data_IF_782589136350
#
_entry.id   IF_782589136350
#
_cell.length_a   1.000
_cell.length_b   1.000
_cell.length_c   1.000
_cell.angle_alpha   90.00
_cell.angle_beta   90.00
_cell.angle_gamma   90.00
#
_symmetry.space_group_name_H-M   'P 1'
#
loop_
_entity.id
_entity.type
_entity.pdbx_description
1 polymer ?
#
# COMPACT_ATOMS: atom_id res chain seq x y z
N UNK A 1 41.34 27.68 -62.65
CA UNK A 1 41.92 27.10 -60.87
C UNK A 1 40.93 26.91 -60.20
N UNK A 2 39.82 26.06 -60.20
CA UNK A 2 39.55 25.42 -58.92
C UNK A 2 39.01 26.18 -57.96
N UNK A 3 37.71 25.56 -57.88
CA UNK A 3 37.00 24.84 -56.45
C UNK A 3 36.94 25.95 -55.29
N UNK A 4 35.60 25.90 -54.41
CA UNK A 4 35.37 26.05 -53.20
C UNK A 4 34.14 26.81 -53.19
N UNK A 5 32.82 25.79 -52.88
CA UNK A 5 32.13 25.41 -52.13
C UNK A 5 31.87 26.13 -50.77
N UNK A 6 30.75 26.82 -50.35
CA UNK A 6 30.01 27.48 -49.26
C UNK A 6 28.91 27.03 -48.80
N UNK A 7 29.51 25.54 -48.22
CA UNK A 7 28.33 24.83 -47.17
C UNK A 7 26.65 25.68 -46.75
N UNK A 8 25.79 25.18 -47.20
CA UNK A 8 24.60 25.16 -47.04
C UNK A 8 24.52 24.81 -45.18
N UNK A 9 24.84 26.19 -44.44
CA UNK A 9 24.09 25.88 -43.17
C UNK A 9 22.50 24.95 -42.86
N UNK A 10 22.20 23.91 -42.75
CA UNK A 10 21.29 23.54 -41.98
C UNK A 10 20.94 23.90 -40.62
N UNK A 11 19.68 24.85 -40.06
CA UNK A 11 18.83 25.20 -39.34
C UNK A 11 18.38 23.72 -38.31
N UNK A 12 19.21 23.45 -37.86
CA UNK A 12 18.84 22.20 -36.63
C UNK A 12 17.65 22.63 -35.84
N UNK A 13 16.06 23.04 -36.36
CA UNK A 13 15.03 23.53 -35.16
C UNK A 13 15.32 22.51 -34.08
N UNK A 14 16.08 22.84 -33.03
CA UNK A 14 16.19 21.72 -31.62
C UNK A 14 14.45 21.69 -31.67
N UNK A 15 13.66 20.37 -31.69
CA UNK A 15 12.29 20.66 -31.00
C UNK A 15 12.62 20.65 -29.23
N UNK A 16 12.12 21.64 -28.71
CA UNK A 16 11.92 22.12 -27.52
C UNK A 16 10.71 21.16 -27.27
N UNK A 17 11.48 19.71 -27.03
CA UNK A 17 10.94 18.01 -25.93
C UNK A 17 11.09 19.25 -24.91
N UNK A 18 9.77 19.95 -24.65
CA UNK A 18 9.41 20.31 -23.32
C UNK A 18 9.57 18.98 -22.52
N UNK A 19 9.83 18.84 -21.64
CA UNK A 19 10.08 17.76 -20.35
C UNK A 19 7.89 17.84 -20.32
N UNK A 20 7.52 16.58 -20.82
CA UNK A 20 6.27 16.29 -20.25
C UNK A 20 6.17 16.25 -18.67
N UNK A 21 5.79 17.11 -17.88
CA UNK A 21 5.74 17.06 -16.44
C UNK A 21 5.44 15.87 -16.64
N UNK A 22 6.81 14.58 -15.66
CA UNK A 22 6.05 13.14 -15.11
C UNK A 22 5.33 14.41 -14.32
N UNK A 23 3.51 13.65 -13.74
CA UNK A 23 2.97 13.70 -13.05
C UNK A 23 3.71 13.45 -11.88
N UNK A 24 3.99 14.18 -11.00
CA UNK A 24 4.49 13.84 -9.94
C UNK A 24 3.73 12.64 -9.50
N UNK A 25 3.87 11.73 -9.61
CA UNK A 25 3.10 10.44 -8.96
C UNK A 25 3.30 10.57 -7.28
N UNK A 26 3.16 11.50 -6.88
CA UNK A 26 3.63 11.80 -5.36
C UNK A 26 1.56 11.49 -5.36
N UNK A 27 1.23 9.97 -5.83
CA UNK A 27 0.34 9.29 -5.09
C UNK A 27 -0.24 9.71 -3.62
N UNK A 28 -0.85 10.02 -3.20
CA UNK A 28 -0.57 10.46 -1.97
C UNK A 28 -1.56 9.12 -1.34
N UNK A 29 -0.94 8.43 -1.30
CA UNK A 29 -1.43 6.84 -1.15
C UNK A 29 -1.37 6.64 0.40
N UNK A 30 -2.68 6.63 1.19
CA UNK A 30 -2.56 6.34 2.92
C UNK A 30 -1.39 5.48 3.32
N UNK A 31 -0.76 5.75 4.12
CA UNK A 31 0.32 5.23 4.77
C UNK A 31 -0.96 4.67 6.09
N UNK A 32 -0.43 3.45 6.32
CA UNK A 32 -1.04 3.03 7.51
C UNK A 32 -0.10 2.06 8.33
N UNK A 33 0.17 2.84 9.76
CA UNK A 33 1.28 2.24 10.41
C UNK A 33 1.40 1.03 11.16
N UNK A 34 1.94 -0.02 10.97
CA UNK A 34 1.50 -1.66 11.81
C UNK A 34 2.93 -1.40 12.47
N UNK A 35 2.53 -1.74 13.70
CA UNK A 35 3.43 -2.13 15.01
C UNK A 35 2.83 -2.80 15.67
N UNK A 36 4.36 -3.97 16.55
CA UNK A 36 4.01 -4.61 17.76
C UNK A 36 3.35 -5.80 17.32
N UNK A 37 3.83 -6.26 15.80
CA UNK A 37 3.62 -7.35 15.58
C UNK A 37 4.17 -8.93 15.94
N UNK A 38 3.19 -9.71 16.76
CA UNK A 38 3.59 -10.84 17.16
C UNK A 38 2.58 -12.18 16.09
N UNK A 39 3.30 -13.17 16.12
CA UNK A 39 2.35 -14.29 15.62
C UNK A 39 3.06 -15.70 16.10
N UNK A 40 2.51 -16.24 16.60
CA UNK A 40 2.64 -17.77 16.96
C UNK A 40 1.61 -18.97 15.90
N UNK A 41 2.09 -19.25 14.94
CA UNK A 41 1.68 -20.57 14.10
C UNK A 41 1.24 -21.71 14.47
N UNK A 42 0.28 -22.47 14.52
CA UNK A 42 0.88 -23.94 15.06
C UNK A 42 -0.56 -24.85 13.86
N UNK A 43 0.05 -25.73 13.63
CA UNK A 43 -0.83 -26.62 12.81
C UNK A 43 -1.38 -27.86 13.58
N UNK A 44 -1.22 -28.13 14.73
CA UNK A 44 -2.01 -28.87 16.18
C UNK A 44 -3.23 -28.61 16.12
N UNK A 45 -4.30 -28.99 16.31
CA UNK A 45 -5.74 -28.59 16.44
C UNK A 45 -5.87 -28.34 17.88
N UNK A 46 -4.94 -29.05 18.66
CA UNK A 46 -5.36 -28.70 20.37
C UNK A 46 -4.23 -27.86 20.81
N UNK A 47 -3.64 -26.95 19.60
CA UNK A 47 -2.67 -25.54 20.34
C UNK A 47 -3.06 -24.61 19.63
N UNK A 48 -3.50 -23.36 20.32
CA UNK A 48 -4.15 -22.26 19.93
C UNK A 48 -2.85 -21.70 18.75
N UNK A 49 -3.37 -20.97 17.75
CA UNK A 49 -2.31 -19.92 17.07
C UNK A 49 -2.80 -18.69 17.30
N UNK A 50 -1.98 -17.23 17.14
CA UNK A 50 -2.44 -16.53 17.67
C UNK A 50 -1.73 -15.13 16.63
N UNK A 51 -2.23 -14.19 16.53
CA UNK A 51 -1.99 -13.29 15.54
C UNK A 51 -2.40 -11.81 16.29
N UNK A 52 -1.21 -11.04 16.19
CA UNK A 52 -1.60 -9.70 16.77
C UNK A 52 -0.57 -8.59 16.48
N UNK A 53 -0.89 -7.20 16.13
CA UNK A 53 -0.95 -6.08 15.39
C UNK A 53 -1.23 -5.13 16.14
N UNK A 54 -0.71 -3.30 15.81
CA UNK A 54 -1.57 -2.71 16.45
C UNK A 54 -1.45 -1.87 14.94
N UNK A 55 -2.77 -1.05 14.32
CA UNK A 55 -3.20 -0.07 12.95
C UNK A 55 -2.33 1.50 13.80
N UNK A 56 -2.52 1.93 13.12
CA UNK A 56 -2.79 3.47 13.17
C UNK A 56 -2.41 4.11 11.57
N UNK A 57 -3.99 4.45 11.71
CA UNK A 57 -4.12 5.72 10.22
C UNK A 57 -4.00 7.37 10.79
N UNK A 58 -2.91 7.63 10.55
CA UNK A 58 -2.46 9.08 11.10
C UNK A 58 -3.01 9.98 10.59
N UNK A 59 -3.62 9.98 9.69
CA UNK A 59 -4.55 11.34 8.40
C UNK A 59 -5.58 11.58 9.43
N UNK A 60 -5.41 13.53 9.48
CA UNK A 60 -6.37 13.79 10.73
C UNK A 60 -7.71 13.31 10.31
N UNK A 61 -8.37 13.60 9.23
CA UNK A 61 -9.67 13.64 8.93
C UNK A 61 -10.27 11.90 8.72
N UNK A 62 -9.07 10.89 8.77
CA UNK A 62 -9.60 9.47 8.73
C UNK A 62 -8.90 8.66 10.07
N UNK A 63 -8.67 9.14 10.76
CA UNK A 63 -7.82 9.03 11.98
C UNK A 63 -8.67 7.45 12.27
N UNK A 64 -7.67 6.14 12.48
CA UNK A 64 -8.09 5.43 13.10
C UNK A 64 -7.00 4.83 14.06
N UNK A 65 -7.20 3.87 14.96
CA UNK A 65 -6.22 3.81 16.09
C UNK A 65 -6.60 2.23 16.84
N UNK A 66 -6.49 1.15 15.77
CA UNK A 66 -7.03 -0.30 16.48
C UNK A 66 -5.65 -1.58 16.97
N UNK A 67 -6.13 -2.16 17.61
CA UNK A 67 -5.66 -3.55 17.85
C UNK A 67 -6.15 -4.65 17.03
N UNK A 68 -5.51 -5.70 16.44
CA UNK A 68 -6.25 -6.52 15.51
C UNK A 68 -5.84 -7.51 15.84
N UNK A 69 -6.75 -8.64 16.65
CA UNK A 69 -6.01 -9.90 17.15
C UNK A 69 -7.09 -10.90 17.09
N UNK A 70 -6.16 -12.36 16.46
CA UNK A 70 -7.46 -13.04 16.49
C UNK A 70 -6.55 -14.80 16.65
N UNK A 71 -7.47 -15.22 17.76
CA UNK A 71 -7.03 -16.34 18.28
C UNK A 71 -7.72 -17.55 17.51
N UNK A 72 -6.97 -18.82 17.37
CA UNK A 72 -7.62 -19.64 17.06
C UNK A 72 -7.03 -20.88 17.30
N UNK A 73 -7.66 -22.46 17.34
CA UNK A 73 -7.11 -23.51 17.94
C UNK A 73 -6.88 -24.06 15.98
N UNK A 74 -5.60 -24.42 15.91
CA UNK A 74 -4.95 -25.02 14.78
C UNK A 74 -4.58 -23.74 13.94
N UNK A 75 -4.20 -23.85 12.70
CA UNK A 75 -4.03 -23.46 11.77
C UNK A 75 -4.40 -21.71 11.48
N UNK A 76 -3.59 -20.57 11.49
CA UNK A 76 -4.17 -19.38 10.92
C UNK A 76 -4.20 -19.33 9.44
N UNK A 77 -3.95 -19.76 8.51
CA UNK A 77 -3.85 -19.73 6.95
C UNK A 77 -5.29 -20.32 6.61
N UNK A 78 -6.86 -19.10 6.64
CA UNK A 78 -7.66 -18.95 6.05
C UNK A 78 -7.91 -17.89 4.98
N UNK A 79 -8.94 -18.07 4.21
CA UNK A 79 -9.03 -16.98 2.84
C UNK A 79 -10.27 -16.20 3.59
N UNK A 80 -10.34 -15.80 4.66
CA UNK A 80 -11.36 -14.79 5.12
C UNK A 80 -10.75 -14.00 6.47
N UNK A 81 -11.36 -12.69 5.74
CA UNK A 81 -11.77 -11.38 6.56
C UNK A 81 -11.97 -11.22 7.90
N UNK A 82 -10.89 -10.82 8.91
CA UNK A 82 -11.07 -10.24 9.83
C UNK A 82 -11.43 -8.93 10.52
N UNK A 83 -12.12 -8.26 11.43
CA UNK A 83 -12.28 -7.43 11.39
C UNK A 83 -11.41 -7.24 12.90
N UNK A 84 -10.89 -6.03 12.72
CA UNK A 84 -9.50 -5.58 13.94
C UNK A 84 -10.89 -5.13 14.91
N UNK A 85 -10.20 -4.65 16.13
CA UNK A 85 -10.83 -4.32 17.65
C UNK A 85 -11.57 -3.51 17.67
N UNK A 86 -12.95 -3.21 18.14
CA UNK A 86 -13.59 -1.72 17.91
C UNK A 86 -13.93 -1.15 16.77
N UNK A 87 -13.50 -1.88 15.18
CA UNK A 87 -14.07 -1.21 14.38
C UNK A 87 -14.08 -2.45 13.36
N UNK A 88 -14.91 -1.71 12.58
CA UNK A 88 -15.43 -2.80 10.78
C UNK A 88 -14.64 -2.07 10.14
N UNK A 89 -13.63 -0.70 10.20
CA UNK A 89 -13.33 -0.24 8.91
C UNK A 89 -11.58 -0.83 8.56
N UNK A 90 -11.52 -1.42 9.66
CA UNK A 90 -10.05 -2.12 9.60
C UNK A 90 -10.06 -3.59 9.86
N UNK A 91 -9.55 -4.37 8.44
CA UNK A 91 -9.91 -5.72 8.68
C UNK A 91 -8.67 -6.58 7.75
N UNK A 92 -8.08 -7.40 8.16
CA UNK A 92 -7.25 -8.28 7.91
C UNK A 92 -7.59 -9.86 7.70
N UNK A 93 -6.04 -10.07 6.45
CA UNK A 93 -6.24 -11.64 6.37
C UNK A 93 -5.00 -12.17 6.07
N UNK A 94 -4.54 -13.12 7.27
CA UNK A 94 -3.34 -13.73 7.53
C UNK A 94 -3.31 -15.39 6.26
N UNK A 95 -2.47 -14.92 5.53
CA UNK A 95 -2.19 -16.01 4.45
C UNK A 95 -0.47 -16.66 5.08
N UNK A 96 -0.39 -17.77 4.67
CA UNK A 96 1.22 -18.23 4.21
C UNK A 96 2.35 -17.63 3.96
N UNK A 97 2.22 -16.79 2.98
CA UNK A 97 2.97 -16.02 2.04
C UNK A 97 2.80 -14.35 2.73
N UNK A 98 1.62 -13.94 3.12
CA UNK A 98 2.07 -12.48 3.30
C UNK A 98 0.34 -12.33 4.66
N UNK A 99 0.87 -10.79 5.53
CA UNK A 99 -0.65 -10.45 5.84
C UNK A 99 -0.95 -9.30 4.86
N UNK A 100 -2.32 -9.54 4.70
CA UNK A 100 -3.09 -8.14 3.83
C UNK A 100 -4.03 -7.58 4.61
N UNK A 101 -4.00 -6.45 5.13
CA UNK A 101 -4.41 -5.15 5.47
C UNK A 101 -5.60 -4.53 4.66
N UNK A 102 -6.95 -4.34 5.18
CA UNK A 102 -7.90 -4.07 4.54
C UNK A 102 -8.47 -2.65 5.61
N UNK A 103 -8.33 -1.09 5.14
CA UNK A 103 -8.97 0.14 5.25
C UNK A 103 -10.04 0.28 4.26
N UNK A 104 -11.40 0.27 4.86
CA UNK A 104 -12.41 0.97 3.87
C UNK A 104 -12.41 2.32 4.30
N UNK A 105 -12.48 2.68 3.13
CA UNK A 105 -11.93 4.38 2.66
C UNK A 105 -13.49 4.80 2.47
N UNK A 106 -14.37 5.48 3.32
CA UNK A 106 -15.49 6.23 2.94
C UNK A 106 -15.07 7.33 2.46
N UNK A 107 -14.75 7.31 0.85
CA UNK A 107 -14.85 8.18 -0.07
C UNK A 107 -15.96 9.25 -0.28
N UNK A 108 -16.17 10.04 0.79
CA UNK A 108 -17.20 10.61 1.14
C UNK A 108 -17.74 11.93 -0.17
N UNK A 109 -16.40 12.27 -0.93
CA UNK A 109 -16.13 13.23 -1.99
C UNK A 109 -15.76 12.69 -3.80
N UNK A 110 -16.44 11.46 -4.00
CA UNK A 110 -16.68 11.21 -5.23
C UNK A 110 -17.97 11.58 -5.21
N UNK A 111 -18.07 13.47 -5.67
CA UNK A 111 -19.35 14.03 -7.14
C UNK A 111 -18.95 14.28 -8.07
#
# INVERSE_FOLDING_TARGET
MHFRTAILSLLTASALASPTPRVNEDDDYPILHVTNFGAFVNDDPSMPSHVSFHVVDPRPDNFVETDCILYRAGSLFKTVWVNCENTSDVSFLFASDAMRLQRVFLLDHIQ
#
